data_IF_206416843521
#
_entry.id   IF_206416843521
#
_cell.length_a   1.000
_cell.length_b   1.000
_cell.length_c   1.000
_cell.angle_alpha   90.00
_cell.angle_beta   90.00
_cell.angle_gamma   90.00
#
_symmetry.space_group_name_H-M   'P 1'
#
loop_
_entity.id
_entity.type
_entity.pdbx_description
1 polymer ?
#
# COMPACT_ATOMS: atom_id res chain seq x y z
N UNK A 1 -44.89 25.97 61.49
CA UNK A 1 -43.96 24.80 61.33
C UNK A 1 -43.06 25.68 59.59
N UNK A 2 -42.10 25.69 59.92
CA UNK A 2 -40.88 25.86 58.62
C UNK A 2 -40.46 24.83 58.28
N UNK A 3 -39.88 24.40 56.66
CA UNK A 3 -39.27 23.48 56.33
C UNK A 3 -37.79 23.47 57.09
N UNK A 4 -37.28 22.27 57.30
CA UNK A 4 -35.37 22.60 57.68
C UNK A 4 -34.51 22.79 56.49
N UNK A 5 -33.95 23.63 55.87
CA UNK A 5 -33.20 23.87 55.10
C UNK A 5 -31.54 23.02 55.41
N UNK A 6 -31.59 21.94 54.66
CA UNK A 6 -30.82 20.50 55.01
C UNK A 6 -30.72 19.78 53.39
N UNK A 7 -30.08 20.27 52.68
CA UNK A 7 -29.69 19.45 51.13
C UNK A 7 -29.07 20.72 50.09
N UNK A 8 -28.10 21.45 51.07
CA UNK A 8 -27.00 22.08 49.64
C UNK A 8 -25.58 21.27 50.38
N UNK A 9 -25.34 21.19 51.38
CA UNK A 9 -23.76 20.62 51.04
C UNK A 9 -24.26 18.70 50.64
N UNK A 10 -24.99 18.11 50.64
CA UNK A 10 -25.09 16.59 50.32
C UNK A 10 -25.25 16.73 48.39
N UNK A 11 -25.68 17.73 48.32
CA UNK A 11 -26.03 18.31 46.67
C UNK A 11 -24.47 18.12 45.99
N UNK A 12 -23.57 19.68 46.89
CA UNK A 12 -22.54 19.19 46.45
C UNK A 12 -21.63 18.40 46.54
N UNK A 13 -21.46 17.76 47.40
CA UNK A 13 -20.25 16.52 47.58
C UNK A 13 -21.17 15.36 45.79
N UNK A 14 -22.39 15.10 46.05
CA UNK A 14 -22.96 14.53 44.54
C UNK A 14 -22.53 14.53 43.79
N UNK A 15 -22.45 15.90 43.62
CA UNK A 15 -21.78 16.51 41.92
C UNK A 15 -20.62 16.26 42.07
N UNK A 16 -19.29 16.56 43.03
CA UNK A 16 -18.22 16.32 43.02
C UNK A 16 -17.88 15.23 42.45
N UNK A 17 -18.16 14.01 43.22
CA UNK A 17 -18.25 12.44 42.88
C UNK A 17 -18.06 12.47 41.54
N UNK A 18 -19.96 13.17 40.95
CA UNK A 18 -20.00 12.44 39.62
C UNK A 18 -18.81 12.88 38.52
N UNK A 19 -18.16 14.10 38.70
CA UNK A 19 -17.66 15.18 38.50
C UNK A 19 -16.11 13.95 38.03
N UNK A 20 -15.92 13.34 39.30
CA UNK A 20 -14.67 12.65 39.74
C UNK A 20 -15.16 11.39 38.78
N UNK A 21 -16.10 10.74 38.64
CA UNK A 21 -16.17 9.63 37.98
C UNK A 21 -16.43 9.94 36.75
N UNK A 22 -16.83 10.73 35.83
CA UNK A 22 -17.36 10.98 34.71
C UNK A 22 -15.20 11.50 34.13
N UNK A 23 -14.78 12.41 34.84
CA UNK A 23 -13.42 12.38 34.33
C UNK A 23 -12.48 11.09 33.97
N UNK A 24 -12.70 10.33 35.53
CA UNK A 24 -12.15 9.18 35.22
C UNK A 24 -12.40 7.68 34.30
N UNK A 25 -13.50 8.06 33.67
CA UNK A 25 -14.70 7.20 32.96
C UNK A 25 -14.38 8.05 31.57
N UNK A 26 -13.99 9.16 31.18
CA UNK A 26 -13.24 9.72 30.15
C UNK A 26 -11.77 9.19 29.89
N UNK A 27 -11.32 9.07 31.29
CA UNK A 27 -9.61 9.14 31.34
C UNK A 27 -9.23 6.80 30.79
N UNK A 28 -10.22 6.47 31.42
CA UNK A 28 -10.44 5.42 30.79
C UNK A 28 -11.02 4.99 29.43
N UNK A 29 -11.71 5.65 29.00
CA UNK A 29 -11.77 5.62 27.06
C UNK A 29 -10.92 6.47 26.25
N UNK A 30 -9.80 6.95 27.03
CA UNK A 30 -9.04 7.61 26.03
C UNK A 30 -8.13 6.72 25.87
N UNK A 31 -7.36 5.88 26.69
CA UNK A 31 -6.13 4.99 26.53
C UNK A 31 -6.76 3.81 25.27
N UNK A 32 -7.42 3.42 25.03
CA UNK A 32 -7.59 2.37 23.87
C UNK A 32 -7.99 3.40 22.51
N UNK A 33 -8.13 4.22 22.72
CA UNK A 33 -8.16 5.38 21.71
C UNK A 33 -6.56 5.79 21.31
N UNK A 34 -5.82 5.91 22.26
CA UNK A 34 -4.55 6.33 21.93
C UNK A 34 -3.87 4.98 21.66
N UNK A 35 -4.14 3.82 21.76
CA UNK A 35 -3.26 2.31 21.62
C UNK A 35 -3.80 2.21 20.11
N UNK A 36 -5.09 3.05 19.39
CA UNK A 36 -5.41 2.50 18.35
C UNK A 36 -4.91 3.37 17.30
N UNK A 37 -4.38 4.58 17.51
CA UNK A 37 -4.02 5.46 16.43
C UNK A 37 -2.89 5.17 15.49
N UNK A 38 -1.38 4.50 16.42
CA UNK A 38 -0.86 3.95 15.31
C UNK A 38 -0.94 2.96 14.27
N UNK A 39 -1.93 2.54 14.65
CA UNK A 39 -2.14 1.36 13.31
C UNK A 39 -2.89 1.77 12.48
N UNK A 40 -3.74 3.09 12.86
CA UNK A 40 -3.99 3.83 11.50
C UNK A 40 -3.51 5.10 10.60
N UNK A 41 -2.53 5.42 11.39
CA UNK A 41 -1.31 6.15 10.49
C UNK A 41 -0.52 5.39 9.93
N UNK A 42 -0.40 4.52 10.36
CA UNK A 42 0.50 2.96 9.28
C UNK A 42 0.21 2.65 7.79
N UNK A 43 -1.57 2.35 8.51
CA UNK A 43 -1.96 1.83 7.48
C UNK A 43 -2.33 2.61 6.61
N UNK A 44 -2.73 4.01 6.75
CA UNK A 44 -2.88 4.85 5.50
C UNK A 44 -1.72 5.12 4.56
N UNK A 45 -0.15 5.43 5.28
CA UNK A 45 0.93 5.27 4.61
C UNK A 45 1.67 4.14 3.86
N UNK A 46 0.90 3.01 4.33
CA UNK A 46 1.06 1.41 3.37
C UNK A 46 0.07 1.65 2.14
N UNK A 47 -1.09 2.45 2.17
CA UNK A 47 -2.20 2.43 1.06
C UNK A 47 -1.82 3.57 0.09
N UNK A 48 -1.42 4.53 0.83
CA UNK A 48 -0.93 5.41 -0.19
C UNK A 48 0.49 4.73 -1.13
N UNK A 49 1.57 4.39 -0.66
CA UNK A 49 2.39 3.94 -0.84
C UNK A 49 2.08 3.22 -1.71
N UNK A 50 0.87 1.49 -1.68
CA UNK A 50 1.02 0.80 -2.37
C UNK A 50 0.32 1.26 -3.62
N UNK A 51 -0.60 2.43 -3.41
CA UNK A 51 -1.13 3.42 -4.73
C UNK A 51 -0.19 4.25 -5.53
N UNK A 52 0.69 4.62 -4.87
CA UNK A 52 1.82 4.79 -5.75
C UNK A 52 2.75 3.92 -6.94
N UNK A 53 3.39 2.79 -5.83
CA UNK A 53 3.98 1.69 -6.46
C UNK A 53 2.82 1.17 -7.72
N UNK A 54 2.00 1.03 -7.49
CA UNK A 54 0.85 0.75 -7.96
C UNK A 54 0.52 1.08 -9.81
N UNK A 55 0.87 2.45 -9.51
CA UNK A 55 0.92 3.33 -10.70
C UNK A 55 2.49 3.77 -11.48
N UNK A 56 3.15 3.54 -10.85
CA UNK A 56 4.39 3.25 -11.25
C UNK A 56 4.96 2.00 -12.02
N UNK A 57 4.18 0.95 -11.35
CA UNK A 57 4.45 -0.50 -12.04
C UNK A 57 3.65 -0.65 -13.17
N UNK A 58 2.62 0.31 -12.95
CA UNK A 58 1.43 0.13 -14.55
C UNK A 58 2.08 0.89 -15.26
N UNK A 59 2.10 1.86 -14.94
CA UNK A 59 3.56 2.68 -16.23
C UNK A 59 4.12 2.03 -17.13
N UNK A 60 5.19 1.25 -16.32
CA UNK A 60 6.36 0.50 -16.43
C UNK A 60 6.04 -0.57 -17.81
N UNK A 61 4.65 -1.13 -17.02
CA UNK A 61 3.82 -2.26 -17.53
C UNK A 61 3.53 -1.75 -19.30
N UNK A 62 2.67 -0.74 -19.08
CA UNK A 62 2.59 -0.31 -20.34
C UNK A 62 3.56 0.12 -21.76
N UNK A 63 5.09 0.81 -20.87
CA UNK A 63 5.87 0.83 -21.58
C UNK A 63 6.68 0.24 -22.13
N UNK A 64 6.71 -1.32 -21.15
CA UNK A 64 7.24 -2.59 -22.40
C UNK A 64 6.03 -3.60 -23.09
N UNK A 65 5.27 -2.83 -23.15
CA UNK A 65 3.77 -3.60 -23.99
C UNK A 65 4.20 -2.64 -25.07
N UNK A 66 4.11 -1.77 -25.09
CA UNK A 66 3.86 -0.66 -26.20
C UNK A 66 5.76 -1.02 -26.99
N UNK A 67 6.58 -0.97 -26.40
CA UNK A 67 7.65 -1.49 -27.02
C UNK A 67 7.82 -2.86 -27.65
N UNK A 68 7.01 -4.11 -27.02
CA UNK A 68 7.08 -5.39 -27.30
C UNK A 68 6.13 -5.58 -28.52
N UNK A 69 4.68 -4.42 -28.73
CA UNK A 69 4.01 -4.26 -30.06
C UNK A 69 4.76 -3.71 -30.58
N UNK A 70 5.86 -3.00 -30.71
CA UNK A 70 6.36 -2.20 -32.70
C UNK A 70 7.51 -3.60 -32.32
N UNK A 71 8.25 -4.39 -31.51
CA UNK A 71 8.85 -5.69 -31.72
C UNK A 71 9.46 -6.26 -30.61
N UNK A 72 8.64 -7.39 -30.40
CA UNK A 72 8.28 -8.27 -29.37
C UNK A 72 9.51 -9.00 -29.07
N UNK A 73 10.73 -8.95 -29.80
CA UNK A 73 12.09 -9.20 -29.44
C UNK A 73 12.82 -7.80 -28.68
N UNK A 74 12.53 -6.76 -28.69
CA UNK A 74 12.83 -5.25 -28.24
C UNK A 74 12.90 -5.72 -26.46
N UNK A 75 12.13 -6.30 -25.84
CA UNK A 75 12.26 -5.92 -24.36
C UNK A 75 13.04 -7.23 -23.51
N UNK A 76 13.91 -7.42 -22.91
CA UNK A 76 14.60 -8.12 -21.93
C UNK A 76 13.84 -8.06 -20.48
N UNK A 77 14.45 -9.34 -19.93
CA UNK A 77 14.04 -8.77 -18.04
C UNK A 77 15.10 -7.82 -17.51
N UNK A 78 14.81 -7.12 -16.35
CA UNK A 78 15.51 -6.24 -16.05
C UNK A 78 14.78 -5.59 -14.71
N UNK A 79 15.65 -4.30 -14.61
CA UNK A 79 15.12 -3.50 -12.75
C UNK A 79 15.46 -2.01 -13.08
N UNK A 80 15.00 -1.55 -12.64
CA UNK A 80 15.28 0.26 -12.62
C UNK A 80 14.55 0.63 -11.05
N UNK A 81 15.12 1.87 -10.74
CA UNK A 81 14.98 2.94 -9.76
C UNK A 81 13.35 3.81 -10.59
N UNK A 82 12.51 4.18 -9.41
CA UNK A 82 11.69 4.83 -9.82
C UNK A 82 11.95 6.53 -9.43
N UNK A 83 11.83 7.17 -10.70
CA UNK A 83 12.15 8.29 -10.59
C UNK A 83 11.12 9.56 -9.76
N UNK A 84 10.46 9.07 -9.32
CA UNK A 84 8.72 10.09 -8.30
C UNK A 84 8.87 9.07 -7.22
N UNK A 85 9.45 8.18 -7.07
CA UNK A 85 9.68 8.06 -5.32
C UNK A 85 10.84 6.97 -5.12
N UNK A 86 11.67 8.20 -3.96
CA UNK A 86 12.79 7.38 -3.39
C UNK A 86 12.50 6.36 -2.77
N UNK A 87 13.70 5.25 -2.83
CA UNK A 87 13.52 3.79 -2.73
C UNK A 87 12.85 3.18 -2.98
N UNK A 88 11.92 3.61 -4.32
CA UNK A 88 11.17 2.50 -5.25
C UNK A 88 12.00 1.91 -6.20
N UNK A 89 11.36 0.24 -6.57
CA UNK A 89 12.13 -0.33 -7.26
C UNK A 89 11.22 -0.89 -8.02
N UNK A 90 11.62 -1.47 -9.63
CA UNK A 90 10.51 -1.87 -10.31
C UNK A 90 11.41 -3.04 -10.84
N UNK A 91 11.31 -3.82 -11.31
CA UNK A 91 11.84 -5.18 -11.46
C UNK A 91 11.13 -5.82 -12.49
N UNK A 92 11.30 -6.24 -14.04
CA UNK A 92 9.81 -7.05 -14.77
C UNK A 92 10.81 -7.92 -15.33
N UNK A 93 10.01 -9.23 -15.57
CA UNK A 93 10.82 -10.53 -16.11
C UNK A 93 9.42 -10.28 -17.46
N UNK A 94 10.51 -10.73 -18.36
CA UNK A 94 9.96 -11.65 -19.91
C UNK A 94 10.64 -13.07 -20.21
N UNK A 95 9.33 -13.31 -20.67
CA UNK A 95 9.19 -14.99 -20.31
C UNK A 95 8.77 -15.16 -22.21
N UNK A 96 9.25 -16.45 -22.71
CA UNK A 96 9.16 -16.81 -24.03
C UNK A 96 7.98 -18.16 -23.61
N UNK A 97 6.49 -17.81 -23.96
CA UNK A 97 5.21 -18.70 -23.76
C UNK A 97 5.36 -19.77 -24.92
N UNK A 98 5.09 -19.48 -25.95
CA UNK A 98 5.37 -19.80 -27.20
C UNK A 98 6.29 -18.91 -28.47
N UNK A 99 7.16 -19.77 -29.20
CA UNK A 99 7.82 -18.94 -30.35
C UNK A 99 7.31 -20.38 -31.53
N UNK A 100 7.14 -20.08 -32.47
CA UNK A 100 6.64 -20.68 -34.05
C UNK A 100 7.92 -20.04 -34.84
N UNK A 101 8.54 -21.57 -35.59
CA UNK A 101 9.62 -20.60 -36.24
C UNK A 101 8.74 -20.85 -37.53
N UNK A 102 7.33 -20.82 -37.89
CA UNK A 102 6.89 -20.98 -39.17
C UNK A 102 6.57 -19.22 -39.51
N UNK A 103 6.51 -18.91 -40.42
CA UNK A 103 6.46 -17.28 -40.83
C UNK A 103 5.17 -16.55 -40.85
N UNK A 104 4.48 -16.20 -40.14
CA UNK A 104 3.35 -15.61 -39.77
C UNK A 104 2.70 -16.62 -39.11
N UNK A 105 3.43 -17.11 -37.88
CA UNK A 105 3.02 -17.61 -37.09
C UNK A 105 3.06 -16.81 -35.71
N UNK A 106 2.54 -15.90 -35.15
CA UNK A 106 2.98 -15.11 -34.01
C UNK A 106 3.78 -16.04 -33.07
N UNK A 107 4.49 -14.89 -32.13
CA UNK A 107 4.80 -15.02 -30.60
C UNK A 107 4.48 -14.88 -29.70
N UNK A 108 4.12 -15.53 -28.91
CA UNK A 108 3.53 -15.32 -27.25
C UNK A 108 4.36 -14.93 -26.21
N UNK A 109 4.91 -13.95 -25.37
CA UNK A 109 5.65 -14.00 -24.41
C UNK A 109 4.98 -13.10 -23.18
N UNK A 110 5.18 -13.91 -21.74
CA UNK A 110 4.54 -12.92 -20.54
C UNK A 110 5.75 -12.15 -19.95
N UNK A 111 4.74 -11.12 -19.47
CA UNK A 111 5.55 -10.13 -19.22
C UNK A 111 5.12 -9.77 -17.49
N UNK A 112 5.98 -9.99 -16.63
CA UNK A 112 5.96 -9.62 -14.91
C UNK A 112 6.86 -8.52 -14.78
N UNK A 113 5.57 -7.76 -14.21
CA UNK A 113 6.37 -6.04 -13.44
C UNK A 113 6.19 -6.20 -12.28
N UNK A 114 6.97 -6.02 -11.17
CA UNK A 114 7.01 -5.94 -9.55
C UNK A 114 7.45 -4.67 -9.47
N UNK A 115 6.54 -4.02 -8.73
CA UNK A 115 7.28 -2.36 -7.80
C UNK A 115 7.35 -2.91 -6.38
N UNK A 116 8.54 -2.51 -5.66
CA UNK A 116 8.20 -2.27 -4.19
C UNK A 116 9.14 -1.41 -3.92
N UNK A 117 9.34 -1.25 -2.67
CA UNK A 117 10.05 -0.17 -1.55
C UNK A 117 10.95 -0.85 -0.89
N UNK A 118 12.31 -0.36 -1.41
CA UNK A 118 13.77 -1.40 -0.62
C UNK A 118 13.79 -0.68 0.14
N UNK A 119 13.37 -1.41 1.85
CA UNK A 119 13.54 -0.35 2.89
C UNK A 119 14.90 -0.66 3.33
N UNK A 120 15.49 -1.94 2.34
CA UNK A 120 17.02 -2.26 3.29
C UNK A 120 18.52 -1.76 2.58
N UNK A 121 17.89 -1.53 1.69
CA UNK A 121 18.92 -1.23 0.61
C UNK A 121 19.31 -2.15 -0.37
N UNK A 122 18.90 -3.62 -0.50
CA UNK A 122 19.72 -4.60 -1.33
C UNK A 122 19.47 -4.65 -2.57
N UNK A 123 18.90 -3.10 -2.91
CA UNK A 123 18.25 -3.49 -5.07
C UNK A 123 17.82 -4.78 -5.34
N UNK A 124 16.61 -5.53 -4.29
CA UNK A 124 15.72 -6.44 -4.74
C UNK A 124 14.54 -5.86 -3.83
N UNK A 125 13.34 -6.57 -4.76
CA UNK A 125 11.81 -6.54 -4.41
C UNK A 125 12.05 -8.10 -3.34
N UNK A 126 12.36 -7.67 -2.02
CA UNK A 126 12.38 -8.76 -0.56
C UNK A 126 10.84 -8.73 -0.36
N UNK A 127 10.77 -10.63 -0.11
CA UNK A 127 9.20 -11.08 0.26
C UNK A 127 8.50 -10.13 1.94
N UNK A 128 9.03 -9.46 2.23
CA UNK A 128 8.98 -8.90 3.21
C UNK A 128 8.67 -7.27 3.38
N UNK A 129 8.63 -6.90 1.90
CA UNK A 129 8.34 -5.09 1.54
C UNK A 129 7.21 -5.27 1.04
N UNK A 130 6.63 -3.61 1.04
CA UNK A 130 5.74 -3.53 0.51
C UNK A 130 5.89 -3.66 -1.09
N UNK A 131 5.23 -4.48 -1.56
CA UNK A 131 4.88 -4.70 -3.25
C UNK A 131 3.52 -4.96 -4.28
N UNK A 132 3.76 -4.38 -5.14
CA UNK A 132 2.62 -4.52 -5.99
C UNK A 132 3.38 -5.41 -7.29
N UNK A 133 2.47 -6.63 -8.00
CA UNK A 133 2.90 -7.29 -8.96
C UNK A 133 2.05 -7.04 -9.92
N UNK A 134 1.68 -6.87 -11.25
CA UNK A 134 1.04 -6.96 -12.76
C UNK A 134 1.87 -8.05 -13.70
N UNK A 135 0.87 -8.68 -14.26
CA UNK A 135 1.36 -9.90 -15.12
C UNK A 135 0.87 -9.65 -16.48
N UNK A 136 1.02 -9.67 -17.50
CA UNK A 136 0.54 -9.84 -18.95
C UNK A 136 1.01 -10.81 -19.85
N UNK A 137 0.49 -11.21 -20.75
CA UNK A 137 0.74 -11.62 -22.38
C UNK A 137 0.60 -10.63 -23.36
N UNK A 138 1.30 -10.67 -23.92
CA UNK A 138 1.46 -9.86 -25.56
C UNK A 138 2.21 -10.65 -26.95
N UNK A 139 1.32 -10.63 -27.52
CA UNK A 139 1.17 -11.35 -29.01
C UNK A 139 1.80 -10.66 -30.16
N UNK A 140 3.04 -11.10 -31.20
CA UNK A 140 2.96 -10.80 -32.45
C UNK A 140 1.80 -10.69 -33.07
N UNK A 141 1.59 -9.67 -33.65
CA UNK A 141 0.52 -10.39 -34.88
C UNK A 141 1.53 -10.56 -35.99
N UNK A 142 1.19 -11.50 -36.81
CA UNK A 142 1.77 -11.69 -38.22
C UNK A 142 1.23 -10.65 -38.85
#
# INVERSE_FOLDING_TARGET
MRPRAATSRTQAGVTLIELLVAAMLVGLALVPLMQLYPGLLEANQDVETEMRLGVAASRKLEELIASMRADIDAVSSGSEGCADLPGCRLEWTVQSVHLSPAPGVGALKSVGVRGCLDADGSLSCDAGEVQVRYDTKVTSRP
#
